data_IF_494897185460
#
_entry.id   IF_494897185460
#
_cell.length_a   1.000
_cell.length_b   1.000
_cell.length_c   1.000
_cell.angle_alpha   90.00
_cell.angle_beta   90.00
_cell.angle_gamma   90.00
#
_symmetry.space_group_name_H-M   'P 1'
#
loop_
_entity.id
_entity.type
_entity.pdbx_description
1 polymer ?
#
# COMPACT_ATOMS: atom_id res chain seq x y z
N UNK A 1 44.24 -11.22 -31.63
CA UNK A 1 44.31 -11.16 -30.05
C UNK A 1 44.19 -10.14 -29.40
N UNK A 2 42.86 -9.94 -29.52
CA UNK A 2 41.62 -10.31 -28.36
C UNK A 2 42.03 -9.63 -27.06
N UNK A 3 41.59 -8.85 -26.93
CA UNK A 3 39.58 -8.25 -26.48
C UNK A 3 40.09 -6.70 -25.60
N UNK A 4 39.45 -5.95 -26.08
CA UNK A 4 38.87 -4.49 -25.53
C UNK A 4 38.47 -5.18 -23.96
N UNK A 5 38.63 -5.25 -23.14
CA UNK A 5 37.75 -4.95 -22.11
C UNK A 5 36.90 -4.55 -21.98
N UNK A 6 35.48 -4.96 -22.32
CA UNK A 6 34.44 -4.07 -21.72
C UNK A 6 34.31 -3.60 -20.34
N UNK A 7 33.83 -2.32 -21.11
CA UNK A 7 33.85 -2.21 -19.34
C UNK A 7 32.22 -2.92 -19.03
N UNK A 8 32.25 -3.28 -18.32
CA UNK A 8 31.53 -4.35 -17.28
C UNK A 8 30.51 -3.08 -16.76
N UNK A 9 29.39 -3.73 -18.07
CA UNK A 9 27.81 -3.15 -17.44
C UNK A 9 27.23 -4.14 -17.34
N UNK A 10 27.53 -4.54 -15.94
CA UNK A 10 26.63 -4.82 -15.14
C UNK A 10 25.18 -4.19 -14.58
N UNK A 11 24.10 -4.74 -15.19
CA UNK A 11 22.84 -4.04 -15.39
C UNK A 11 21.98 -3.97 -13.78
N UNK A 12 22.39 -2.98 -13.45
CA UNK A 12 21.64 -2.21 -12.10
C UNK A 12 20.82 -3.27 -11.10
N UNK A 13 22.11 -3.10 -10.06
CA UNK A 13 21.44 -3.62 -9.00
C UNK A 13 20.46 -2.71 -8.15
N UNK A 14 20.32 -1.90 -9.13
CA UNK A 14 19.19 -0.82 -8.63
C UNK A 14 17.57 -1.08 -9.07
N UNK A 15 17.41 -2.07 -9.84
CA UNK A 15 16.47 -2.65 -10.22
C UNK A 15 15.17 -2.51 -8.83
N UNK A 16 14.63 -1.53 -8.54
CA UNK A 16 13.28 -1.33 -8.26
C UNK A 16 13.05 -1.68 -6.67
N UNK A 17 13.79 -1.75 -5.22
CA UNK A 17 13.41 -1.68 -4.32
C UNK A 17 11.64 -0.94 -4.06
N UNK A 18 11.26 -1.56 -4.48
CA UNK A 18 9.75 -1.74 -4.23
C UNK A 18 9.23 -1.35 -2.66
N UNK A 19 9.07 -0.28 -1.92
CA UNK A 19 8.77 0.02 -0.84
C UNK A 19 8.08 -1.27 0.42
N UNK A 20 8.50 -1.55 1.21
CA UNK A 20 8.01 -2.74 2.15
C UNK A 20 5.95 -2.50 2.38
N UNK A 21 5.80 -3.26 1.80
CA UNK A 21 4.54 -3.65 1.68
C UNK A 21 3.24 -4.33 2.14
N UNK A 22 2.43 -5.09 2.24
CA UNK A 22 1.30 -5.67 2.81
C UNK A 22 0.29 -5.55 1.97
N UNK A 23 0.34 -6.08 0.94
CA UNK A 23 -1.76 -5.94 -0.39
C UNK A 23 -2.58 -7.01 0.72
N UNK A 24 -2.23 -7.92 1.37
CA UNK A 24 -3.21 -8.62 1.95
C UNK A 24 -3.53 -8.20 2.97
N UNK A 25 -2.78 -7.35 3.75
CA UNK A 25 -3.04 -7.19 4.82
C UNK A 25 -4.27 -5.28 4.74
N UNK A 26 -3.56 -4.58 3.59
CA UNK A 26 -4.71 -3.65 3.32
C UNK A 26 -5.94 -4.42 3.00
N UNK A 27 -6.32 -5.17 1.94
CA UNK A 27 -7.60 -5.63 2.03
C UNK A 27 -8.15 -6.00 2.99
N UNK A 28 -7.43 -7.03 4.12
CA UNK A 28 -8.07 -7.27 5.15
C UNK A 28 -8.37 -6.06 6.47
N UNK A 29 -7.70 -5.16 6.13
CA UNK A 29 -8.64 -3.66 7.22
C UNK A 29 -9.85 -3.26 6.70
N UNK A 30 -9.37 -3.11 5.09
CA UNK A 30 -10.74 -2.84 4.35
C UNK A 30 -11.45 -3.20 4.09
N UNK A 31 -11.60 -4.77 4.28
CA UNK A 31 -13.13 -5.79 4.46
C UNK A 31 -13.35 -5.99 6.10
N UNK A 32 -11.92 -5.81 7.16
CA UNK A 32 -12.88 -5.50 8.44
C UNK A 32 -14.06 -4.13 8.36
N UNK A 33 -13.25 -3.35 7.85
CA UNK A 33 -13.95 -1.90 8.15
C UNK A 33 -15.55 -2.03 7.50
N UNK A 34 -15.30 -2.80 6.10
CA UNK A 34 -16.92 -3.20 5.36
C UNK A 34 -17.80 -3.81 6.42
N UNK A 35 -17.12 -4.84 6.70
CA UNK A 35 -17.62 -5.83 8.30
C UNK A 35 -18.39 -5.25 9.22
N UNK A 36 -17.90 -4.25 9.77
CA UNK A 36 -18.65 -3.80 11.39
C UNK A 36 -18.12 -2.38 11.60
N UNK A 37 -18.90 -1.55 11.78
CA UNK A 37 -18.94 0.00 12.39
C UNK A 37 -17.81 0.07 13.15
N UNK A 38 -17.71 -0.98 14.37
CA UNK A 38 -16.86 -0.90 15.36
C UNK A 38 -15.92 -1.37 15.01
N UNK A 39 -14.99 -2.13 13.96
CA UNK A 39 -13.48 -2.03 13.27
C UNK A 39 -13.34 -0.76 12.94
N UNK A 40 -13.96 -0.02 12.18
CA UNK A 40 -14.35 1.33 11.61
C UNK A 40 -13.56 2.21 12.83
N UNK A 41 -13.95 2.44 13.98
CA UNK A 41 -13.49 3.25 14.86
C UNK A 41 -12.51 3.16 15.52
N UNK A 42 -11.99 1.49 15.77
CA UNK A 42 -10.72 1.11 16.00
C UNK A 42 -9.88 1.59 14.86
N UNK A 43 -10.09 1.32 13.73
CA UNK A 43 -9.16 1.49 12.46
C UNK A 43 -8.84 3.05 12.37
N UNK A 44 -9.44 3.84 12.59
CA UNK A 44 -9.03 5.39 12.52
C UNK A 44 -8.60 6.18 13.44
N UNK A 45 -8.56 5.05 14.80
CA UNK A 45 -7.47 5.95 15.50
C UNK A 45 -6.22 5.28 15.41
N UNK A 46 -5.71 4.70 14.37
CA UNK A 46 -4.49 4.41 14.33
C UNK A 46 -3.66 4.26 12.55
N UNK A 47 -4.88 4.03 11.67
CA UNK A 47 -4.50 4.33 10.51
C UNK A 47 -5.33 5.46 9.78
N UNK A 48 -4.33 6.16 9.16
CA UNK A 48 -4.69 7.29 7.84
C UNK A 48 -4.66 6.37 6.21
N UNK A 49 -5.32 7.24 5.25
CA UNK A 49 -5.35 6.90 4.26
C UNK A 49 -4.71 6.98 3.19
N UNK A 50 -3.47 7.68 3.91
CA UNK A 50 -2.32 8.41 3.31
C UNK A 50 -1.42 6.88 3.83
N UNK A 51 -1.62 6.25 4.38
CA UNK A 51 -0.65 5.10 4.96
C UNK A 51 -0.91 3.67 3.68
N UNK A 52 -2.21 3.71 3.18
CA UNK A 52 -1.60 2.60 2.23
C UNK A 52 -0.83 2.68 1.05
N UNK A 53 -0.38 1.95 1.15
CA UNK A 53 0.65 1.77 -0.24
C UNK A 53 0.00 1.86 -1.64
N UNK A 54 -1.25 1.53 -1.89
CA UNK A 54 -2.22 1.44 -3.19
C UNK A 54 -2.91 2.58 -3.14
N UNK A 55 -3.06 3.36 -4.05
CA UNK A 55 -3.68 4.68 -4.36
C UNK A 55 -5.03 4.13 -4.19
N UNK A 56 -5.53 2.94 -4.79
CA UNK A 56 -7.21 2.56 -4.48
C UNK A 56 -7.51 1.57 -3.34
N UNK A 57 -6.74 1.72 -2.75
CA UNK A 57 -6.99 1.10 -1.07
C UNK A 57 -7.25 2.59 -0.59
N UNK A 58 -6.50 3.86 -0.54
CA UNK A 58 -6.57 4.82 -0.08
C UNK A 58 -7.89 5.04 -0.57
N UNK A 59 -7.87 5.40 -1.62
CA UNK A 59 -9.62 5.63 -1.82
C UNK A 59 -10.69 5.23 -1.85
N UNK A 60 -10.87 3.56 -1.42
CA UNK A 60 -11.34 2.93 -0.47
C UNK A 60 -11.78 3.39 0.97
N UNK A 61 -11.14 3.20 1.82
CA UNK A 61 -11.23 3.86 2.86
C UNK A 61 -11.55 5.42 3.38
N UNK A 62 -11.52 6.40 2.37
CA UNK A 62 -12.04 7.59 2.41
C UNK A 62 -13.37 7.55 1.92
N UNK A 63 -13.61 6.54 1.14
CA UNK A 63 -15.38 6.40 0.99
C UNK A 63 -15.79 5.65 2.37
N UNK A 64 -15.33 5.25 2.83
CA UNK A 64 -15.48 4.22 3.78
C UNK A 64 -15.62 5.27 4.85
N UNK A 65 -15.03 5.96 5.44
CA UNK A 65 -14.80 7.56 7.01
C UNK A 65 -15.90 8.30 6.12
N UNK A 66 -15.75 8.51 4.77
CA UNK A 66 -17.26 9.78 4.17
C UNK A 66 -18.29 8.85 4.84
N UNK A 67 -18.70 7.87 4.55
CA UNK A 67 -19.97 7.09 4.90
C UNK A 67 -20.58 7.06 5.96
N UNK A 68 -19.33 6.98 6.96
CA UNK A 68 -19.39 6.21 8.28
C UNK A 68 -19.64 7.79 9.16
N UNK A 69 -18.90 8.89 8.70
CA UNK A 69 -19.62 10.24 9.25
C UNK A 69 -20.89 10.65 8.68
N UNK A 70 -21.44 10.12 7.76
CA UNK A 70 -22.79 10.59 7.22
C UNK A 70 -23.60 10.25 8.48
N UNK A 71 -23.22 9.06 9.41
CA UNK A 71 -24.49 8.25 10.11
C UNK A 71 -23.98 7.25 11.06
#
# INVERSE_FOLDING_TARGET
MTSTEAFEAGPDRGLERTPPQDLPAERGVLGGMMLSKDAIADVVETVRGSDFYRPAHEMIYEAIIDLYGRG
#
